data_IF_866408401145
#
_entry.id   IF_866408401145
#
_cell.length_a   1.000
_cell.length_b   1.000
_cell.length_c   1.000
_cell.angle_alpha   90.00
_cell.angle_beta   90.00
_cell.angle_gamma   90.00
#
_symmetry.space_group_name_H-M   'P 1'
#
loop_
_entity.id
_entity.type
_entity.pdbx_description
1 polymer ?
#
# COMPACT_ATOMS: atom_id res chain seq x y z
N UNK A 1 7.03 -10.87 -8.83
CA UNK A 1 7.05 -10.95 -7.07
C UNK A 1 6.98 -9.26 -7.17
N UNK A 2 6.26 -8.50 -6.44
CA UNK A 2 6.37 -6.88 -6.77
C UNK A 2 6.92 -6.56 -6.00
N UNK A 3 7.50 -5.23 -6.32
CA UNK A 3 8.88 -4.72 -5.31
C UNK A 3 8.25 -3.23 -4.95
N UNK A 4 7.30 -2.66 -5.26
CA UNK A 4 6.79 -1.43 -4.77
C UNK A 4 5.21 -1.61 -4.55
N UNK A 5 4.06 -0.74 -4.39
CA UNK A 5 2.72 -0.86 -4.56
C UNK A 5 2.43 -0.09 -5.54
N UNK A 6 2.91 0.45 -6.39
CA UNK A 6 2.36 0.99 -7.65
C UNK A 6 2.72 -0.14 -8.73
N UNK A 7 3.06 -0.88 -8.32
CA UNK A 7 3.23 -2.76 -9.17
C UNK A 7 1.66 -3.69 -8.88
N UNK A 8 0.92 -3.29 -8.19
CA UNK A 8 0.03 -3.87 -7.64
C UNK A 8 -1.27 -3.59 -9.41
N UNK A 9 -1.91 -4.41 -9.65
CA UNK A 9 -3.26 -4.03 -10.30
C UNK A 9 -4.61 -4.57 -9.72
N UNK A 10 -5.50 -4.00 -10.15
CA UNK A 10 -6.85 -4.44 -9.82
C UNK A 10 -7.25 -5.85 -9.58
N UNK A 11 -7.66 -6.33 -8.47
CA UNK A 11 -8.04 -7.24 -7.73
C UNK A 11 -6.90 -8.05 -7.16
N UNK A 12 -5.75 -7.60 -6.70
CA UNK A 12 -4.86 -8.20 -6.15
C UNK A 12 -4.81 -7.61 -5.13
N UNK A 13 -4.61 -8.95 -4.06
CA UNK A 13 -4.96 -8.98 -2.38
C UNK A 13 -3.31 -8.68 -1.90
N UNK A 14 -3.75 -8.28 -0.93
CA UNK A 14 -2.03 -7.86 -0.01
C UNK A 14 -2.55 -8.20 0.99
N UNK A 15 -1.88 -9.34 2.44
CA UNK A 15 -1.61 -9.01 3.65
C UNK A 15 -0.49 -7.93 3.64
N UNK A 16 -0.79 -7.68 5.09
CA UNK A 16 -0.06 -6.52 6.01
C UNK A 16 0.44 -7.59 6.78
N UNK A 17 2.42 -7.53 6.88
CA UNK A 17 3.15 -8.44 7.73
C UNK A 17 3.96 -7.77 9.05
N UNK A 18 3.63 -6.24 7.83
CA UNK A 18 4.74 -5.71 9.13
C UNK A 18 3.97 -4.18 9.36
N UNK A 19 3.54 -4.04 10.31
CA UNK A 19 2.61 -2.64 10.93
C UNK A 19 3.28 -1.38 10.48
N UNK A 20 2.52 -0.84 9.85
CA UNK A 20 2.98 0.96 9.52
C UNK A 20 1.62 1.72 9.80
N UNK A 21 1.97 2.95 9.79
CA UNK A 21 1.25 4.23 9.67
C UNK A 21 1.56 4.82 8.28
N UNK A 22 0.07 5.15 7.91
CA UNK A 22 -0.12 5.93 6.66
C UNK A 22 0.38 7.11 6.68
N UNK A 23 0.15 8.45 5.72
CA UNK A 23 0.99 9.76 6.01
C UNK A 23 -0.17 10.73 6.39
N UNK A 24 -1.92 9.85 6.62
CA UNK A 24 -3.18 10.36 7.10
C UNK A 24 -2.60 9.50 9.16
N UNK A 25 -1.35 8.86 9.55
CA UNK A 25 -1.33 8.77 10.51
C UNK A 25 -2.44 7.48 10.91
N UNK A 26 -2.80 6.54 9.65
CA UNK A 26 -3.75 5.33 9.81
C UNK A 26 -3.06 4.68 10.22
N UNK A 27 -3.13 3.79 11.07
CA UNK A 27 -2.80 2.72 11.62
C UNK A 27 -2.98 1.81 10.94
N UNK A 28 -2.05 0.63 10.28
CA UNK A 28 -2.37 -0.59 9.54
C UNK A 28 -2.00 -1.50 10.08
N UNK A 29 -2.79 -2.01 10.31
CA UNK A 29 -2.46 -3.16 11.55
C UNK A 29 -1.75 -4.94 10.80
N UNK A 30 -0.72 -5.68 11.61
CA UNK A 30 -0.67 -6.49 10.69
C UNK A 30 -1.86 -7.74 10.84
N UNK A 31 -1.75 -8.43 9.74
CA UNK A 31 -2.91 -9.24 9.57
C UNK A 31 -4.03 -9.12 8.67
N UNK A 32 -4.28 -7.84 8.92
CA UNK A 32 -5.28 -6.83 7.36
C UNK A 32 -4.63 -7.43 6.14
N UNK A 33 -6.39 -7.82 5.38
CA UNK A 33 -5.83 -7.98 4.34
C UNK A 33 -6.51 -6.92 3.24
N UNK A 34 -6.24 -6.49 2.31
CA UNK A 34 -6.60 -5.45 1.40
C UNK A 34 -6.63 -5.77 0.12
N UNK A 35 -7.58 -5.23 -0.53
CA UNK A 35 -7.73 -5.68 -2.03
C UNK A 35 -7.64 -4.48 -3.22
N UNK A 36 -6.27 -4.52 -4.06
CA UNK A 36 -6.47 -3.43 -4.18
C UNK A 36 -7.34 -2.99 -5.52
N UNK A 37 -7.74 -1.32 -5.94
CA UNK A 37 -8.67 -1.27 -7.14
C UNK A 37 -7.94 -0.44 -7.82
N UNK A 38 -7.31 0.81 -7.41
CA UNK A 38 -6.58 1.85 -8.36
C UNK A 38 -5.42 2.30 -6.91
N UNK A 39 -4.96 3.21 -7.87
CA UNK A 39 -3.85 4.03 -6.90
C UNK A 39 -3.83 5.67 -8.32
N UNK A 40 -3.87 6.86 -7.45
CA UNK A 40 -3.62 7.68 -8.06
C UNK A 40 -2.45 8.73 -7.65
N UNK A 41 -1.74 9.23 -8.60
CA UNK A 41 -0.46 10.20 -8.03
C UNK A 41 -0.75 12.05 -8.39
N UNK A 42 -0.62 12.29 -7.46
CA UNK A 42 -0.95 13.92 -7.27
C UNK A 42 0.40 14.67 -7.10
N UNK A 43 1.55 15.16 -7.27
CA UNK A 43 2.30 15.78 -6.94
C UNK A 43 2.43 16.16 -5.63
N UNK A 44 1.19 17.34 -6.22
CA UNK A 44 0.81 18.51 -5.00
C UNK A 44 0.19 18.49 -3.86
N UNK A 45 -0.63 16.81 -3.70
CA UNK A 45 -0.93 16.61 -2.48
C UNK A 45 0.08 16.09 -2.09
N UNK A 46 1.21 15.78 -2.31
CA UNK A 46 2.46 14.59 -1.70
C UNK A 46 2.69 13.09 -1.84
N UNK A 47 1.69 12.95 -3.29
CA UNK A 47 2.18 11.98 -3.57
C UNK A 47 1.22 10.75 -3.59
N UNK A 48 0.87 9.51 -3.40
CA UNK A 48 0.40 8.45 -3.89
C UNK A 48 -0.71 8.09 -2.65
N UNK A 49 -1.93 7.88 -3.71
CA UNK A 49 -3.20 7.71 -3.03
C UNK A 49 -3.89 6.32 -3.26
N UNK A 50 -3.82 5.12 -2.65
CA UNK A 50 -4.01 3.71 -3.00
C UNK A 50 -5.43 3.48 -2.51
N UNK A 51 -6.08 3.27 -3.70
CA UNK A 51 -7.69 2.78 -3.43
C UNK A 51 -7.74 1.12 -3.07
N UNK A 52 -8.49 0.77 -2.34
CA UNK A 52 -8.46 -0.38 -1.55
C UNK A 52 -9.98 -0.92 -1.72
N UNK A 53 -10.24 -2.20 -1.58
CA UNK A 53 -12.14 -2.64 -1.24
C UNK A 53 -12.03 -1.98 -0.15
N UNK A 54 -10.94 -1.93 0.97
CA UNK A 54 -11.64 -2.23 2.44
C UNK A 54 -11.41 -0.39 2.92
N UNK A 55 -10.61 0.83 2.27
CA UNK A 55 -9.88 1.43 2.12
C UNK A 55 -9.63 2.22 2.05
N UNK A 56 -8.73 3.48 2.14
CA UNK A 56 -7.90 4.09 1.49
C UNK A 56 -6.38 4.43 2.64
N UNK A 57 -5.59 4.37 1.66
CA UNK A 57 -3.91 4.36 2.26
C UNK A 57 -3.35 5.52 1.25
N UNK A 58 -2.76 6.21 2.02
CA UNK A 58 -1.64 7.53 1.41
C UNK A 58 0.02 7.40 1.79
N UNK A 59 0.44 7.44 0.85
CA UNK A 59 1.53 7.52 1.19
C UNK A 59 2.18 8.55 0.23
N UNK A 60 3.04 9.29 1.26
CA UNK A 60 3.66 10.98 1.06
C UNK A 60 4.95 10.52 0.11
N UNK A 61 5.32 11.21 -1.32
CA UNK A 61 6.80 10.90 -1.12
C UNK A 61 7.77 11.65 -0.66
N UNK A 62 7.05 12.80 0.02
CA UNK A 62 7.92 13.74 0.86
C UNK A 62 8.37 13.18 2.50
N UNK A 63 7.62 12.06 2.61
CA UNK A 63 7.80 11.56 4.10
C UNK A 63 8.79 10.48 3.69
N UNK A 64 9.55 10.06 4.57
CA UNK A 64 11.13 9.23 4.73
C UNK A 64 10.31 7.65 5.10
N UNK A 65 9.43 7.76 5.72
CA UNK A 65 8.76 6.44 6.30
C UNK A 65 8.20 5.97 5.08
N UNK A 66 7.15 6.89 4.71
CA UNK A 66 6.23 6.42 3.90
C UNK A 66 6.66 6.58 2.65
N UNK A 67 7.94 7.06 1.78
CA UNK A 67 8.50 6.30 0.89
C UNK A 67 9.46 5.10 1.23
N UNK A 68 9.93 4.64 2.01
CA UNK A 68 10.58 3.23 2.71
C UNK A 68 9.82 2.12 2.50
N UNK A 69 8.19 2.58 2.97
CA UNK A 69 7.12 1.58 2.73
C UNK A 69 6.49 1.11 1.77
N UNK A 70 6.57 2.49 0.75
CA UNK A 70 6.25 2.32 -0.82
C UNK A 70 7.22 1.46 -1.42
N UNK A 71 8.65 1.87 -1.41
CA UNK A 71 9.73 1.10 -1.98
C UNK A 71 10.09 -0.18 -1.57
N UNK A 72 9.47 -0.18 -0.94
CA UNK A 72 10.33 -1.75 0.20
C UNK A 72 8.85 -2.42 0.77
N UNK A 73 7.81 -2.60 -0.47
CA UNK A 73 6.56 -2.97 -0.05
C UNK A 73 6.67 -4.50 0.24
N UNK A 74 7.77 -5.53 -0.01
CA UNK A 74 7.57 -6.95 0.27
C UNK A 74 7.81 -7.00 1.87
N UNK A 75 8.48 -6.18 2.35
CA UNK A 75 8.49 -5.56 3.49
C UNK A 75 7.27 -6.21 4.69
N UNK A 76 6.47 -5.37 3.95
CA UNK A 76 5.27 -4.94 4.80
C UNK A 76 4.12 -5.50 4.30
N UNK A 77 3.81 -6.07 3.22
CA UNK A 77 2.96 -6.95 2.45
C UNK A 77 3.60 -8.21 1.94
N UNK A 78 2.47 -9.39 1.56
CA UNK A 78 2.56 -10.47 1.13
C UNK A 78 1.30 -9.97 -0.15
N UNK A 79 1.80 -10.54 -1.66
CA UNK A 79 0.70 -10.61 -2.31
C UNK A 79 -0.24 -11.63 -2.43
N UNK A 80 -1.35 -11.68 -2.06
CA UNK A 80 -1.74 -13.25 -1.95
C UNK A 80 -2.68 -13.32 -2.52
N UNK A 81 -2.00 -14.02 -4.23
CA UNK A 81 -2.92 -14.85 -5.00
C UNK A 81 -4.08 -15.80 -4.75
N UNK A 82 -4.75 -15.84 -5.34
CA UNK A 82 -5.96 -16.68 -5.23
C UNK A 82 -5.33 -17.59 -5.81
N UNK A 83 -4.95 -19.08 -5.50
CA UNK A 83 -4.72 -20.02 -6.70
C UNK A 83 -6.26 -20.48 -7.13
N UNK A 84 -6.09 -20.36 -8.38
CA UNK A 84 -7.25 -20.80 -9.67
C UNK A 84 -6.80 -22.40 -10.30
#
# INVERSE_FOLDING_TARGET
>A
MYSSLDDLVAGDRIKVIKEFKDFDNQQIPVGSVWTFTKYTYFPYDGGYTFYFEEGVMRMAEISESDYYVFSHASEYFILMKDSV
#
